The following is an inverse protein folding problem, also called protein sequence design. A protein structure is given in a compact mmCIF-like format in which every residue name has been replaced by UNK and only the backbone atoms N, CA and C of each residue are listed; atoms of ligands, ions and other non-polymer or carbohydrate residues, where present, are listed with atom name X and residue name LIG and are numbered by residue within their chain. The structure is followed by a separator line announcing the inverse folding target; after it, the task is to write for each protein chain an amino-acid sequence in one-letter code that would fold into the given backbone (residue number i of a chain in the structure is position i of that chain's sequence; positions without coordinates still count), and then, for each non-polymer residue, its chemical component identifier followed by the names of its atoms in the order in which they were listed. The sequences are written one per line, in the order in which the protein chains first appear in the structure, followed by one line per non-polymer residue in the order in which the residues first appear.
data_IF_792354897242
#
_entry.id   IF_792354897242
#
_cell.length_a   1.000
_cell.length_b   1.000
_cell.length_c   1.000
_cell.angle_alpha   90.00
_cell.angle_beta   90.00
_cell.angle_gamma   90.00
#
_symmetry.space_group_name_H-M   'P 1'
#
loop_
_entity.id
_entity.type
_entity.pdbx_description
1 polymer ?
#
# COMPACT_ATOMS: atom_id res chain seq x y z
N UNK A 1 14.33 16.37 -14.46
CA UNK A 1 13.62 14.95 -13.83
C UNK A 1 13.39 14.86 -12.85
N UNK A 2 11.85 14.52 -12.67
CA UNK A 2 11.65 14.45 -11.30
C UNK A 2 11.91 13.30 -10.61
N UNK A 3 12.55 13.79 -9.60
CA UNK A 3 12.76 12.21 -8.68
C UNK A 3 11.68 11.74 -7.76
N UNK A 4 10.93 12.32 -7.95
CA UNK A 4 9.67 11.65 -7.42
C UNK A 4 9.10 10.02 -7.26
N UNK A 5 9.10 9.41 -8.71
CA UNK A 5 8.46 8.62 -9.06
C UNK A 5 9.01 7.32 -8.85
N UNK A 6 10.07 7.30 -8.25
CA UNK A 6 10.67 5.48 -8.07
C UNK A 6 10.21 5.26 -6.51
N UNK A 7 9.55 6.50 -5.67
CA UNK A 7 9.18 5.86 -4.25
C UNK A 7 7.50 4.87 -4.64
N UNK A 8 7.16 5.98 -5.97
CA UNK A 8 5.64 5.33 -6.05
C UNK A 8 5.59 4.06 -6.05
N UNK A 9 6.39 3.68 -7.37
CA UNK A 9 6.31 2.73 -8.02
C UNK A 9 6.42 1.58 -6.93
N UNK A 10 7.43 1.42 -6.15
CA UNK A 10 7.44 0.89 -4.81
C UNK A 10 6.75 0.14 -4.20
N UNK A 11 5.81 1.46 -3.66
CA UNK A 11 4.68 1.50 -2.98
C UNK A 11 3.01 0.57 -3.32
N UNK A 12 3.54 0.81 -4.65
CA UNK A 12 1.83 0.33 -5.05
C UNK A 12 2.60 -1.41 -5.76
N UNK A 13 3.95 -2.10 -6.23
CA UNK A 13 4.51 -3.12 -6.32
C UNK A 13 3.82 -3.49 -4.65
N UNK A 14 4.90 -2.98 -3.00
CA UNK A 14 4.29 -3.73 -2.44
C UNK A 14 2.90 -3.60 -1.88
N UNK A 15 1.66 -2.78 -2.50
CA UNK A 15 0.40 -2.72 -2.21
C UNK A 15 -0.64 -3.97 -3.06
N UNK A 16 0.27 -4.07 -4.33
CA UNK A 16 -0.50 -5.52 -5.34
C UNK A 16 0.29 -6.53 -4.67
N UNK A 17 1.39 -6.86 -4.07
CA UNK A 17 1.57 -7.77 -3.00
C UNK A 17 1.05 -8.02 -2.41
N UNK A 18 0.95 -7.52 -1.57
CA UNK A 18 -0.02 -7.40 -0.45
C UNK A 18 -1.46 -7.53 -0.29
N UNK A 19 -1.49 -7.07 -1.88
CA UNK A 19 -3.33 -7.49 -1.81
C UNK A 19 -3.93 -9.20 -2.22
N UNK A 20 -2.56 -9.34 -2.80
CA UNK A 20 -1.97 -11.25 -3.26
C UNK A 20 -2.06 -11.67 -2.16
N UNK A 21 -1.35 -11.59 -1.21
CA UNK A 21 -1.53 -12.19 -0.16
C UNK A 21 -2.69 -12.25 0.88
N UNK A 22 -3.07 -11.15 1.05
CA UNK A 22 -4.88 -10.91 1.32
C UNK A 22 -5.72 -11.82 0.90
N UNK A 23 -5.49 -11.93 -0.44
CA UNK A 23 -6.62 -13.10 -1.64
C UNK A 23 -6.66 -13.92 -1.13
N UNK A 24 -5.51 -14.43 -0.91
CA UNK A 24 -5.12 -16.36 -0.16
C UNK A 24 -5.54 -16.40 0.77
N UNK A 25 -5.72 -15.86 1.90
CA UNK A 25 -6.14 -16.00 3.01
C UNK A 25 -7.43 -16.03 3.27
N UNK A 26 -7.66 -17.27 4.07
CA UNK A 26 -9.29 -17.66 4.42
C UNK A 26 -10.24 -16.35 4.96
N UNK A 27 -10.84 -16.18 4.44
CA UNK A 27 -12.38 -15.07 5.05
C UNK A 27 -12.37 -15.46 6.26
N UNK A 28 -12.77 -14.15 6.96
CA UNK A 28 -12.63 -14.04 8.53
C UNK A 28 -11.48 -14.36 9.38
N UNK A 29 -10.41 -15.25 8.71
CA UNK A 29 -9.49 -15.57 9.62
C UNK A 29 -8.79 -14.23 10.46
N UNK A 30 -8.17 -14.47 11.38
CA UNK A 30 -7.26 -13.50 12.41
C UNK A 30 -5.93 -12.73 11.48
N UNK A 31 -5.73 -13.82 10.68
CA UNK A 31 -4.53 -13.73 9.48
C UNK A 31 -5.29 -12.31 8.24
N UNK A 32 -6.48 -12.97 7.86
CA UNK A 32 -6.89 -12.03 6.94
C UNK A 32 -7.03 -10.28 7.51
N UNK A 33 -7.65 -10.43 8.90
CA UNK A 33 -7.46 -9.07 9.48
C UNK A 33 -6.36 -8.17 9.75
N UNK A 34 -5.27 -8.87 10.05
CA UNK A 34 -3.96 -8.79 10.27
C UNK A 34 -3.32 -7.94 9.05
N UNK A 35 -3.20 -8.87 7.64
CA UNK A 35 -3.44 -8.36 6.54
C UNK A 35 -3.97 -7.37 5.85
N UNK A 36 -5.46 -7.15 6.38
CA UNK A 36 -6.02 -5.64 5.89
C UNK A 36 -5.86 -4.28 6.49
N UNK A 37 -5.26 -4.71 7.90
CA UNK A 37 -4.53 -2.96 8.30
C UNK A 37 -3.71 -3.00 8.04
N UNK A 38 -2.53 -4.27 7.18
CA UNK A 38 -0.84 -3.80 6.65
C UNK A 38 -1.30 -2.81 5.22
N UNK A 39 -2.62 -3.57 4.78
CA UNK A 39 -3.05 -2.72 3.52
C UNK A 39 -3.66 -1.42 3.72
N UNK A 40 -4.50 -1.26 4.71
CA UNK A 40 -4.78 0.42 4.96
C UNK A 40 -3.93 0.87 5.73
N UNK A 41 -2.63 0.72 6.26
CA UNK A 41 -1.73 1.50 6.35
C UNK A 41 -0.89 1.84 5.20
N UNK A 42 -0.17 1.40 4.49
CA UNK A 42 0.09 1.31 2.96
C UNK A 42 -0.46 2.36 2.16
N UNK A 43 -1.74 2.20 2.09
CA UNK A 43 -2.63 2.83 1.32
C UNK A 43 -2.68 4.28 2.54
N UNK A 44 -2.17 4.68 3.07
CA UNK A 44 -2.05 5.79 4.09
C UNK A 44 -0.73 6.38 4.08
N UNK A 45 0.01 6.09 3.47
CA UNK A 45 1.45 6.24 3.14
C UNK A 45 1.48 6.34 2.26
N UNK A 46 0.83 6.19 0.84
CA UNK A 46 0.86 6.38 -0.33
C UNK A 46 0.24 7.13 -0.54
N UNK A 47 -1.28 8.00 0.37
CA UNK A 47 -1.78 9.10 0.23
C UNK A 47 -1.25 10.42 0.30
N UNK A 48 -0.64 10.04 1.73
CA UNK A 48 0.38 11.00 2.60
C UNK A 48 1.44 11.69 1.18
N UNK A 49 2.29 10.97 0.75
CA UNK A 49 3.56 11.19 -0.30
C UNK A 49 2.77 11.47 -1.69
N UNK A 50 1.52 11.29 -2.14
CA UNK A 50 0.71 11.74 -2.73
C UNK A 50 0.21 13.61 -2.44
N UNK A 51 -0.44 13.87 -1.77
CA UNK A 51 -0.79 14.65 -1.10
C UNK A 51 0.38 16.05 -0.92
N UNK A 52 2.06 15.52 -0.42
CA UNK A 52 3.56 16.34 -0.14
C UNK A 52 3.38 16.30 -1.44
N UNK A 53 3.67 15.31 -2.60
CA UNK A 53 4.11 15.73 -3.97
C UNK A 53 3.31 17.29 -4.66
N UNK A 54 2.03 17.43 -4.47
CA UNK A 54 0.84 17.96 -5.05
C UNK A 54 0.77 19.63 -4.11
N UNK A 55 1.50 19.92 -3.09
CA UNK A 55 1.20 20.66 -2.19
C UNK A 55 2.68 20.78 -1.97
N UNK A 56 3.50 20.63 -2.95
CA UNK A 56 4.75 21.21 -3.51
C UNK A 56 4.87 21.90 -4.90
#
# INVERSE_FOLDING_TARGET
MIEGVHSFRKHEERLAREQRKLSRKKKGSNNRKKQKREIAKLHHTISNVRSDFLHK
#
